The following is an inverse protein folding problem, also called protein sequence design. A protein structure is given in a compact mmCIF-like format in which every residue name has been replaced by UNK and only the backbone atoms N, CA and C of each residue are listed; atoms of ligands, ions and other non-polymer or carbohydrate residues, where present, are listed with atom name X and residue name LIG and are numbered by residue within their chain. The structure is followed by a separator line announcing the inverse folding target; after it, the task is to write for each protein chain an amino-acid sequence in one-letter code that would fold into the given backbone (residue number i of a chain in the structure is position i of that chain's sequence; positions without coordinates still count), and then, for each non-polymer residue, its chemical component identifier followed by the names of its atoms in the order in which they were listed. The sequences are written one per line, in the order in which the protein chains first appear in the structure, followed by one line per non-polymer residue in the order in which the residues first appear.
data_IF_534557558064
#
_entry.id   IF_534557558064
#
_cell.length_a   1.000
_cell.length_b   1.000
_cell.length_c   1.000
_cell.angle_alpha   90.00
_cell.angle_beta   90.00
_cell.angle_gamma   90.00
#
_symmetry.space_group_name_H-M   'P 1'
#
loop_
_entity.id
_entity.type
_entity.pdbx_description
1 polymer ?
#
# COMPACT_ATOMS: atom_id res chain seq x y z
N UNK A 1 -12.77 21.35 7.52
CA UNK A 1 -12.68 20.83 6.78
C UNK A 1 -12.66 19.12 7.69
N UNK A 2 -14.16 18.48 7.40
CA UNK A 2 -14.59 17.69 7.96
C UNK A 2 -13.72 15.73 7.56
N UNK A 3 -12.44 15.72 7.85
CA UNK A 3 -11.60 14.17 7.37
C UNK A 3 -12.83 13.28 7.20
N UNK A 4 -13.37 13.60 6.12
CA UNK A 4 -14.28 12.03 5.76
C UNK A 4 -13.49 10.73 5.68
N UNK A 5 -13.15 10.37 7.26
CA UNK A 5 -12.89 8.36 7.09
C UNK A 5 -13.81 7.64 6.28
N UNK A 6 -14.67 8.02 5.63
CA UNK A 6 -15.89 6.86 5.42
C UNK A 6 -16.11 6.26 4.53
N UNK A 7 -15.50 5.93 3.67
CA UNK A 7 -15.76 4.71 2.97
C UNK A 7 -14.04 4.96 1.64
N UNK A 8 -13.41 4.59 2.63
CA UNK A 8 -11.99 3.73 1.84
C UNK A 8 -12.29 2.40 1.89
N UNK A 9 -12.71 1.96 0.49
CA UNK A 9 -12.62 0.58 0.38
C UNK A 9 -11.41 -0.34 0.94
N UNK A 10 -11.58 -1.96 1.11
CA UNK A 10 -10.21 -2.59 1.79
C UNK A 10 -9.23 -2.13 0.85
N UNK A 11 -9.38 -2.07 -0.59
CA UNK A 11 -8.33 -1.84 -2.18
C UNK A 11 -7.91 -0.27 -1.50
N UNK A 12 -8.84 0.65 -1.53
CA UNK A 12 -7.85 1.68 -1.53
C UNK A 12 -6.96 2.03 -0.40
N UNK A 13 -7.16 1.45 1.05
CA UNK A 13 -6.63 1.14 1.93
C UNK A 13 -4.50 0.88 1.63
N UNK A 14 -5.16 -0.40 1.18
CA UNK A 14 -4.16 -1.18 0.94
C UNK A 14 -3.29 -0.43 -0.09
N UNK A 15 -3.99 0.63 -0.81
CA UNK A 15 -2.86 1.33 -2.04
C UNK A 15 -2.04 2.99 -1.29
N UNK A 16 -3.14 3.18 -0.29
CA UNK A 16 -2.78 3.81 0.53
C UNK A 16 -1.59 3.63 1.42
N UNK A 17 -1.46 2.43 1.87
CA UNK A 17 -0.57 2.03 2.75
C UNK A 17 0.80 1.70 2.28
N UNK A 18 0.40 0.95 0.91
CA UNK A 18 1.53 0.53 -0.29
C UNK A 18 2.27 1.78 -0.51
N UNK A 19 1.15 3.11 -1.72
CA UNK A 19 1.97 4.24 -1.58
C UNK A 19 3.04 4.89 -0.57
N UNK A 20 2.32 5.15 0.53
CA UNK A 20 3.66 5.59 1.75
C UNK A 20 4.44 4.72 1.84
N UNK A 21 4.39 3.12 1.73
CA UNK A 21 5.40 2.34 1.90
C UNK A 21 6.54 2.46 0.82
N UNK A 22 5.93 2.75 -0.27
CA UNK A 22 7.18 2.80 -1.48
C UNK A 22 7.91 3.94 -1.93
N UNK A 23 6.69 5.73 -1.15
CA UNK A 23 7.52 6.67 -0.83
C UNK A 23 8.78 6.76 0.39
N UNK A 24 8.50 5.87 1.37
CA UNK A 24 9.61 5.89 2.49
C UNK A 24 11.14 4.88 1.56
N UNK A 25 10.52 4.35 0.45
CA UNK A 25 12.03 4.08 0.01
C UNK A 25 12.26 4.55 -0.52
N UNK A 26 11.63 5.80 -1.63
CA UNK A 26 12.15 6.24 -2.49
C UNK A 26 13.03 7.34 -1.61
N UNK A 27 12.72 7.75 -0.43
CA UNK A 27 13.50 9.12 -0.01
C UNK A 27 14.38 8.35 0.81
N UNK A 28 15.13 6.87 0.90
CA UNK A 28 16.24 6.43 0.83
C UNK A 28 16.15 5.45 2.19
N UNK A 29 14.88 4.89 2.92
CA UNK A 29 14.49 4.28 3.83
C UNK A 29 14.86 2.51 3.01
N UNK A 30 15.59 1.70 4.54
CA UNK A 30 15.81 0.61 3.87
C UNK A 30 13.84 -0.01 3.71
N UNK A 31 13.83 -1.94 2.85
CA UNK A 31 12.68 -2.22 3.32
C UNK A 31 11.78 -2.52 4.80
N UNK A 32 12.98 -2.89 5.82
CA UNK A 32 12.61 -3.16 7.33
C UNK A 32 12.22 -1.93 7.66
N UNK A 33 12.52 -0.67 8.02
CA UNK A 33 12.34 0.73 8.10
C UNK A 33 11.08 1.27 7.92
N UNK A 34 11.20 1.16 6.27
CA UNK A 34 9.51 1.06 5.54
C UNK A 34 8.47 0.70 5.63
N UNK A 35 8.61 -0.29 6.63
CA UNK A 35 7.80 -1.62 6.57
C UNK A 35 6.90 -0.88 8.01
N UNK A 36 7.96 -0.97 9.00
CA UNK A 36 7.70 -0.55 10.23
C UNK A 36 7.05 1.00 10.59
N UNK A 37 7.71 2.15 9.50
CA UNK A 37 6.96 3.11 9.46
C UNK A 37 5.51 3.10 8.66
N UNK A 38 5.53 2.29 8.06
CA UNK A 38 4.01 2.11 7.01
C UNK A 38 2.90 1.45 8.72
N UNK A 39 3.69 0.40 8.74
CA UNK A 39 2.76 -0.45 10.28
C UNK A 39 2.17 0.70 11.28
N UNK A 40 3.34 1.44 11.39
CA UNK A 40 2.79 2.83 12.25
C UNK A 40 2.38 3.34 12.23
N UNK A 41 2.21 4.37 11.29
CA UNK A 41 1.45 5.01 10.45
C UNK A 41 -0.08 4.41 10.63
N UNK A 42 -0.22 2.71 9.71
CA UNK A 42 -1.77 2.96 9.79
C UNK A 42 -2.30 1.80 10.78
N UNK A 43 -1.53 1.67 11.65
CA UNK A 43 -1.75 0.42 12.94
C UNK A 43 -1.82 -0.22 13.22
N UNK A 44 -0.75 -1.17 12.02
CA UNK A 44 -0.94 -2.66 12.08
C UNK A 44 0.12 -3.06 12.76
N UNK A 45 -0.16 -4.44 13.55
CA UNK A 45 0.92 -4.97 14.34
C UNK A 45 1.86 -5.90 13.91
N UNK A 46 1.55 -6.17 12.59
CA UNK A 46 2.40 -7.29 12.06
C UNK A 46 3.09 -7.39 10.81
N UNK A 47 4.01 -7.32 10.15
CA UNK A 47 4.83 -7.60 8.70
C UNK A 47 4.21 -8.42 7.46
N UNK A 48 3.72 -9.38 8.14
CA UNK A 48 2.68 -10.38 7.24
C UNK A 48 1.89 -9.79 6.90
N UNK A 49 0.65 -8.55 7.41
CA UNK A 49 -0.02 -7.98 6.87
C UNK A 49 0.33 -6.53 5.73
N UNK A 50 1.38 -6.71 5.99
CA UNK A 50 2.27 -5.70 4.70
C UNK A 50 2.78 -6.17 3.45
N UNK A 51 3.11 -7.59 3.91
CA UNK A 51 3.50 -8.55 2.76
C UNK A 51 1.70 -8.62 2.13
N UNK A 52 1.39 -9.52 2.55
CA UNK A 52 -0.40 -9.57 1.72
C UNK A 52 -0.74 -8.39 1.15
N UNK A 53 -0.52 -6.96 1.96
CA UNK A 53 -1.01 -5.86 0.98
C UNK A 53 -0.50 -5.52 -0.12
N UNK A 54 1.45 -5.71 -0.14
CA UNK A 54 1.88 -5.17 -1.25
C UNK A 54 1.57 -6.61 -2.34
N UNK A 55 1.47 -7.56 -2.36
CA UNK A 55 1.01 -8.78 -3.01
C UNK A 55 -0.14 -8.33 -3.82
N UNK A 56 -1.31 -7.23 -2.90
CA UNK A 56 -2.33 -7.13 -3.45
C UNK A 56 -2.60 -6.39 -4.24
N UNK A 57 -1.72 -5.05 -4.16
CA UNK A 57 -1.48 -3.81 -4.81
C UNK A 57 -0.87 -4.43 -6.27
N UNK A 58 0.33 -5.66 -6.03
CA UNK A 58 1.26 -5.91 -7.21
C UNK A 58 0.09 -6.42 -8.52
N UNK A 59 -0.37 -7.13 -7.82
CA UNK A 59 -1.27 -8.02 -8.42
C UNK A 59 -2.26 -7.84 -9.25
N UNK A 60 -3.31 -6.84 -8.80
CA UNK A 60 -4.34 -5.65 -9.41
C UNK A 60 -3.74 -4.69 -10.38
N UNK A 61 -1.99 -4.30 -10.00
CA UNK A 61 -1.62 -3.33 -11.13
C UNK A 61 -1.24 -4.41 -12.18
N UNK A 62 -0.69 -5.19 -11.92
CA UNK A 62 -0.79 -6.42 -13.10
C UNK A 62 -1.76 -6.84 -14.05
N UNK A 63 -2.91 -6.93 -13.37
CA UNK A 63 -4.07 -7.24 -14.12
C UNK A 63 -4.78 -5.68 -14.54
N UNK A 64 -4.27 -4.42 -14.23
CA UNK A 64 -4.61 -3.24 -15.22
C UNK A 64 -4.19 -3.43 -16.07
N UNK A 65 -2.31 -3.44 -16.21
CA UNK A 65 -1.68 -3.36 -17.26
C UNK A 65 -1.70 -4.42 -18.10
N UNK A 66 -2.46 -5.59 -18.09
CA UNK A 66 -3.22 -6.45 -18.53
C UNK A 66 -4.08 -6.06 -19.42
N UNK A 67 -4.92 -5.35 -19.02
CA UNK A 67 -6.14 -5.14 -19.41
C UNK A 67 -5.99 -4.16 -20.35
N UNK A 68 -5.06 -3.19 -20.09
CA UNK A 68 -4.98 -2.02 -20.93
C UNK A 68 -3.75 -2.23 -22.11
N UNK A 69 -3.29 -3.24 -22.70
CA UNK A 69 -2.52 -3.77 -23.24
C UNK A 69 -3.38 -4.93 -24.30
N UNK A 70 -4.70 -5.74 -23.62
CA UNK A 70 -5.39 -5.86 -24.68
C UNK A 70 -6.45 -4.70 -25.16
N UNK A 71 -6.19 -3.50 -25.14
CA UNK A 71 -7.69 -2.59 -25.47
C UNK A 71 -6.59 -1.44 -27.04
#
# INVERSE_FOLDING_TARGET
MEYREKYLTQAEKDECVYTYFQKKLDEGANVTRATYDAMTAFGFRTPQTMYNIRRRVKRRQAEAEKRNADV
#
